data_IF_771684828026
#
_entry.id   IF_771684828026
#
_cell.length_a   1.000
_cell.length_b   1.000
_cell.length_c   1.000
_cell.angle_alpha   90.00
_cell.angle_beta   90.00
_cell.angle_gamma   90.00
#
_symmetry.space_group_name_H-M   'P 1'
#
loop_
_entity.id
_entity.type
_entity.pdbx_description
1 polymer ?
#
# COMPACT_ATOMS: atom_id res chain seq x y z
N UNK A 1 2.79 3.65 12.58
CA UNK A 1 1.81 4.84 11.48
C UNK A 1 1.75 6.01 12.53
N UNK A 2 1.28 6.29 13.72
CA UNK A 2 1.06 7.12 14.44
C UNK A 2 1.82 8.71 14.78
N UNK A 3 3.10 7.43 14.54
CA UNK A 3 4.09 8.74 15.08
C UNK A 3 4.58 9.21 13.72
N UNK A 4 3.80 9.02 12.54
CA UNK A 4 4.37 9.82 11.54
C UNK A 4 3.35 11.11 11.01
N UNK A 5 2.14 11.44 12.31
CA UNK A 5 1.38 12.20 11.91
C UNK A 5 1.83 13.35 12.84
N UNK A 6 2.35 13.29 13.68
CA UNK A 6 3.41 13.72 14.59
C UNK A 6 4.69 14.55 14.25
N UNK A 7 5.34 16.23 14.13
CA UNK A 7 6.26 16.49 13.80
C UNK A 7 7.25 16.32 15.18
N UNK A 8 7.80 15.42 14.89
CA UNK A 8 9.37 15.15 15.48
C UNK A 8 10.49 14.88 14.75
N UNK A 9 10.86 15.45 14.46
CA UNK A 9 12.84 15.59 13.17
C UNK A 9 13.12 14.61 14.14
N UNK A 10 13.16 12.90 13.73
CA UNK A 10 14.81 12.07 13.80
C UNK A 10 14.83 11.28 12.76
N UNK A 11 16.69 12.03 12.61
CA UNK A 11 16.44 11.68 10.59
C UNK A 11 16.49 10.27 10.06
N UNK A 12 15.76 9.28 10.89
CA UNK A 12 15.63 8.01 9.85
C UNK A 12 14.29 8.01 9.88
N UNK A 13 13.52 8.08 10.92
CA UNK A 13 12.10 8.06 11.01
C UNK A 13 11.72 9.25 9.50
N UNK A 14 12.08 10.32 9.42
CA UNK A 14 11.75 11.35 8.80
C UNK A 14 11.78 10.66 7.07
N UNK A 15 12.90 10.13 6.77
CA UNK A 15 12.96 9.49 5.63
C UNK A 15 11.83 8.21 5.41
N UNK A 16 11.08 7.24 6.50
CA UNK A 16 9.83 6.52 6.46
C UNK A 16 9.11 7.28 6.62
N UNK A 17 8.64 8.59 7.47
CA UNK A 17 7.76 9.09 7.39
C UNK A 17 7.54 10.06 5.60
N UNK A 18 8.94 10.36 5.24
CA UNK A 18 8.85 10.85 3.65
C UNK A 18 7.90 10.23 2.52
N UNK A 19 8.27 8.63 2.40
CA UNK A 19 7.73 7.38 2.14
C UNK A 19 6.02 7.56 2.31
N UNK A 20 6.22 7.72 4.02
CA UNK A 20 4.17 7.88 3.84
C UNK A 20 3.70 8.93 3.41
N UNK A 21 4.27 10.22 3.33
CA UNK A 21 4.03 11.07 3.03
C UNK A 21 3.98 11.05 1.37
N UNK A 22 5.10 10.62 0.68
CA UNK A 22 4.63 10.54 -0.69
C UNK A 22 3.37 9.57 -0.88
N UNK A 23 3.11 8.06 -0.26
CA UNK A 23 2.00 7.43 -0.50
C UNK A 23 0.72 8.77 -0.09
N UNK A 24 0.45 9.27 0.84
CA UNK A 24 -0.30 9.96 0.99
C UNK A 24 -0.80 10.79 -0.23
N UNK A 25 0.61 11.73 -0.87
CA UNK A 25 0.15 12.93 -1.59
C UNK A 25 -0.12 11.91 -3.08
N UNK A 26 0.39 10.85 -3.31
CA UNK A 26 -0.12 10.04 -4.66
C UNK A 26 -1.44 9.50 -4.59
N UNK A 27 -1.78 8.92 -3.16
CA UNK A 27 -3.12 8.58 -3.19
C UNK A 27 -4.33 9.31 -1.94
N UNK A 28 -4.27 10.72 -2.52
CA UNK A 28 -4.45 12.41 -1.55
C UNK A 28 -6.18 12.30 -2.30
N UNK A 29 -6.78 12.00 -3.16
CA UNK A 29 -7.99 11.75 -3.91
C UNK A 29 -8.92 10.53 -2.66
N UNK A 30 -8.17 9.33 -2.51
CA UNK A 30 -9.00 8.18 -1.93
C UNK A 30 -8.77 8.64 -0.26
N UNK A 31 -7.50 9.13 0.33
CA UNK A 31 -7.34 9.55 1.53
C UNK A 31 -7.96 10.52 2.04
N UNK A 32 -8.48 11.72 1.70
CA UNK A 32 -8.73 12.38 1.98
C UNK A 32 -10.38 12.57 1.19
N UNK A 33 -10.97 11.29 1.27
CA UNK A 33 -12.20 11.02 0.90
C UNK A 33 -12.51 9.87 2.36
N UNK A 34 -11.63 9.55 2.99
CA UNK A 34 -12.24 8.83 4.36
C UNK A 34 -12.02 9.98 5.54
N UNK A 35 -13.29 9.92 6.38
CA UNK A 35 -13.42 10.52 7.57
C UNK A 35 -12.78 9.57 8.93
N UNK A 36 -12.41 10.19 9.91
CA UNK A 36 -12.17 9.95 11.53
C UNK A 36 -10.66 8.94 11.37
N UNK A 37 -11.07 8.25 12.22
CA UNK A 37 -9.94 6.76 12.29
C UNK A 37 -9.72 6.16 11.26
N UNK A 38 -10.79 5.91 10.40
CA UNK A 38 -10.14 4.68 8.96
C UNK A 38 -9.81 5.71 8.15
N UNK A 39 -9.05 6.80 7.99
CA UNK A 39 -8.43 7.13 7.33
C UNK A 39 -6.98 7.11 7.58
N UNK A 40 -6.25 6.95 8.92
CA UNK A 40 -5.24 6.32 9.09
C UNK A 40 -5.19 5.01 8.53
N UNK A 41 -6.11 4.30 8.64
CA UNK A 41 -6.07 2.71 8.30
C UNK A 41 -6.06 2.59 6.96
N UNK A 42 -6.65 3.10 6.40
CA UNK A 42 -6.62 3.32 4.62
C UNK A 42 -5.47 3.63 4.00
N UNK A 43 -4.57 4.99 4.74
CA UNK A 43 -3.16 5.15 4.58
C UNK A 43 -2.82 4.11 4.89
N UNK A 44 -2.22 3.11 5.79
CA UNK A 44 -2.03 1.97 5.92
C UNK A 44 -1.95 1.39 5.04
N UNK A 45 -2.88 1.24 4.39
CA UNK A 45 -3.79 -0.37 3.73
C UNK A 45 -3.11 0.23 2.26
N UNK A 46 -2.72 1.47 1.96
CA UNK A 46 -2.13 1.90 0.50
C UNK A 46 -1.06 1.81 0.78
N UNK A 47 -0.11 2.51 2.03
CA UNK A 47 1.17 2.17 1.88
C UNK A 47 1.85 0.51 1.47
N UNK A 48 1.02 -0.33 2.36
CA UNK A 48 1.51 -1.91 1.83
C UNK A 48 1.58 -2.05 0.72
N UNK A 49 0.17 -1.58 0.13
CA UNK A 49 0.30 -2.14 -1.76
C UNK A 49 1.26 -1.15 -2.07
N UNK A 50 1.41 -0.06 -1.96
CA UNK A 50 2.73 0.94 -2.47
C UNK A 50 3.65 -0.39 -2.37
N UNK A 51 4.22 -0.43 -1.33
CA UNK A 51 5.56 -1.24 -1.19
C UNK A 51 5.46 -3.06 -1.59
N UNK A 52 4.50 -3.11 -1.58
CA UNK A 52 4.15 -4.53 -2.88
C UNK A 52 4.13 -4.36 -4.21
N UNK A 53 4.10 -3.09 -4.96
CA UNK A 53 4.01 -2.75 -5.97
C UNK A 53 5.51 -2.09 -6.43
N UNK A 54 6.49 -1.89 -5.09
CA UNK A 54 7.61 -1.43 -5.34
C UNK A 54 8.82 -2.59 -5.48
N UNK A 55 8.33 -3.88 -4.66
CA UNK A 55 9.04 -5.20 -4.82
C UNK A 55 8.94 -5.68 -5.78
N UNK A 56 7.62 -5.75 -6.75
CA UNK A 56 7.49 -6.16 -7.71
C UNK A 56 8.63 -5.31 -9.25
N UNK A 57 8.47 -4.19 -9.11
CA UNK A 57 9.71 -3.71 -9.69
C UNK A 57 11.28 -3.83 -9.03
N UNK A 58 11.44 -4.42 -8.25
CA UNK A 58 12.74 -4.48 -7.84
C UNK A 58 13.54 -5.38 -8.92
N UNK A 59 14.72 -5.03 -8.96
CA UNK A 59 15.43 -5.85 -10.05
C UNK A 59 15.57 -7.25 -9.74
N UNK A 60 15.80 -7.69 -8.11
CA UNK A 60 16.05 -9.39 -7.82
C UNK A 60 14.21 -9.96 -8.13
N UNK A 61 13.28 -9.12 -7.89
CA UNK A 61 11.93 -10.08 -8.13
C UNK A 61 11.70 -10.35 -9.89
N UNK A 62 12.04 -9.07 -10.89
CA UNK A 62 12.61 -8.74 -12.29
C UNK A 62 13.15 -10.12 -12.84
N UNK A 63 14.00 -10.33 -12.04
CA UNK A 63 15.22 -11.47 -12.53
C UNK A 63 14.77 -12.44 -11.95
N UNK A 64 14.24 -12.81 -11.14
CA UNK A 64 13.24 -14.03 -10.82
C UNK A 64 11.76 -14.42 -11.65
N UNK A 65 11.62 -13.45 -12.06
CA UNK A 65 10.31 -13.64 -13.18
C UNK A 65 11.11 -14.28 -14.78
N UNK A 66 12.09 -13.34 -14.84
CA UNK A 66 12.91 -13.65 -15.88
C UNK A 66 13.60 -14.83 -16.50
N UNK A 67 13.74 -15.25 -14.92
CA UNK A 67 14.55 -16.64 -15.34
C UNK A 67 13.33 -17.68 -15.05
N UNK A 68 12.52 -17.72 -14.99
CA UNK A 68 11.11 -18.65 -15.04
C UNK A 68 10.94 -19.07 -13.41
N UNK A 69 11.20 -18.35 -12.51
CA UNK A 69 11.06 -18.25 -10.91
C UNK A 69 9.94 -18.47 -10.64
N UNK A 70 8.73 -19.42 -9.99
CA UNK A 70 7.41 -19.05 -9.45
C UNK A 70 7.62 -18.60 -8.58
N UNK A 71 7.62 -17.44 -8.43
CA UNK A 71 7.25 -16.97 -6.91
C UNK A 71 6.15 -15.34 -7.29
N UNK A 72 5.45 -15.15 -6.01
CA UNK A 72 4.19 -14.06 -6.14
C UNK A 72 4.73 -13.43 -4.91
N UNK A 73 4.67 -12.19 -5.34
CA UNK A 73 3.76 -10.91 -4.06
C UNK A 73 2.41 -10.68 -3.62
N UNK A 74 2.23 -11.03 -2.37
CA UNK A 74 0.88 -10.39 -1.60
C UNK A 74 1.41 -9.70 -1.05
N UNK A 75 0.05 -8.64 -0.91
CA UNK A 75 -0.28 -7.47 0.26
C UNK A 75 -1.22 -7.40 0.93
N UNK A 76 -0.52 -7.98 1.72
CA UNK A 76 -1.24 -8.41 3.27
C UNK A 76 -1.39 -7.28 4.51
N UNK A 77 -2.47 -6.83 5.10
CA UNK A 77 -2.26 -6.01 6.75
C UNK A 77 -2.79 -7.30 7.74
N UNK A 78 -1.98 -6.95 8.85
CA UNK A 78 -2.52 -6.98 10.17
C UNK A 78 -3.02 -6.38 11.14
N UNK A 79 -4.18 -6.58 11.43
CA UNK A 79 -4.70 -5.97 12.60
C UNK A 79 -4.61 -6.32 13.97
N UNK A 80 -3.58 -5.15 14.83
CA UNK A 80 -3.23 -5.70 15.96
C UNK A 80 -4.65 -5.27 17.30
N UNK A 81 -5.69 -5.03 16.62
CA UNK A 81 -6.58 -4.64 17.55
C UNK A 81 -7.65 -5.92 17.56
N UNK A 82 -8.32 -6.79 16.57
CA UNK A 82 -8.59 -8.04 16.09
C UNK A 82 -7.75 -9.42 15.61
N UNK A 83 -6.49 -9.18 15.82
CA UNK A 83 -5.78 -10.27 15.57
C UNK A 83 -6.10 -10.89 13.74
N UNK A 84 -6.95 -10.29 13.01
CA UNK A 84 -7.02 -10.69 11.73
C UNK A 84 -6.07 -9.93 10.97
N UNK A 85 -5.66 -10.83 10.01
CA UNK A 85 -4.95 -10.90 8.67
C UNK A 85 -5.50 -10.02 7.66
N UNK A 86 -5.80 -9.26 6.66
CA UNK A 86 -6.82 -8.40 5.56
C UNK A 86 -5.60 -8.86 4.44
N UNK A 87 -6.02 -9.65 3.47
CA UNK A 87 -5.92 -9.36 2.05
C UNK A 87 -6.43 -7.92 1.27
N UNK A 88 -5.07 -7.50 0.66
CA UNK A 88 -5.54 -6.36 0.19
C UNK A 88 -5.72 -6.25 -1.56
N UNK A 89 -5.61 -7.60 -1.72
CA UNK A 89 -6.11 -8.38 -3.42
C UNK A 89 -5.01 -7.75 -4.37
N UNK A 90 -3.81 -7.32 -3.88
CA UNK A 90 -2.11 -7.30 -4.72
C UNK A 90 -1.88 -8.75 -4.19
N UNK A 91 -2.02 -9.39 -5.68
CA UNK A 91 -1.63 -10.43 -5.84
C UNK A 91 -0.67 -10.62 -7.02
N UNK A 92 0.38 -10.57 -7.30
CA UNK A 92 1.32 -10.51 -8.65
C UNK A 92 2.52 -11.70 -8.38
N UNK A 93 1.97 -12.12 -9.93
CA UNK A 93 3.07 -13.58 -10.18
C UNK A 93 3.94 -13.37 -11.38
N UNK A 94 3.68 -12.00 -11.92
CA UNK A 94 4.54 -11.73 -13.01
C UNK A 94 4.60 -9.65 -13.14
N UNK A 95 5.67 -9.31 -13.99
CA UNK A 95 5.89 -8.23 -14.31
C UNK A 95 4.17 -7.13 -15.04
N UNK A 96 4.01 -8.20 -15.80
CA UNK A 96 2.82 -7.99 -16.45
C UNK A 96 1.30 -7.76 -15.99
N UNK A 97 1.41 -8.59 -14.99
CA UNK A 97 -0.09 -8.79 -14.00
C UNK A 97 -0.04 -7.19 -13.19
N UNK A 98 1.08 -6.64 -12.66
CA UNK A 98 1.11 -5.72 -11.77
C UNK A 98 0.14 -4.98 -12.10
N UNK A 99 0.14 -3.92 -13.34
CA UNK A 99 -0.77 -2.99 -13.77
C UNK A 99 -1.61 -3.40 -13.47
N UNK A 100 -2.50 -4.78 -14.10
CA UNK A 100 -3.83 -4.75 -13.95
C UNK A 100 -4.55 -4.92 -12.54
N UNK A 101 -3.97 -5.59 -11.62
CA UNK A 101 -3.75 -5.64 -10.71
C UNK A 101 -3.79 -4.50 -9.93
N UNK A 102 -2.77 -4.01 -9.65
CA UNK A 102 -2.78 -2.65 -8.82
C UNK A 102 -3.92 -1.27 -9.31
N UNK A 103 -4.17 -1.63 -10.51
CA UNK A 103 -5.60 -0.79 -11.05
C UNK A 103 -6.89 -1.28 -10.58
N UNK A 104 -7.24 -2.36 -9.94
CA UNK A 104 -8.20 -2.79 -9.64
C UNK A 104 -8.23 -2.70 -8.02
N UNK A 105 -6.92 -2.69 -7.37
CA UNK A 105 -7.24 -2.79 -6.09
C UNK A 105 -7.68 -1.41 -6.06
N UNK A 106 -6.89 0.05 -6.66
CA UNK A 106 -7.43 1.11 -6.60
C UNK A 106 -8.52 1.34 -6.80
N UNK A 107 -9.20 0.62 -7.71
CA UNK A 107 -10.80 1.36 -7.98
C UNK A 107 -11.23 0.49 -6.91
N UNK A 108 -11.23 -0.12 -6.19
CA UNK A 108 -11.62 -0.76 -5.60
C UNK A 108 -11.70 0.42 -4.13
N UNK A 109 -10.69 0.53 -3.67
CA UNK A 109 -10.42 1.88 -2.29
C UNK A 109 -10.79 3.40 -2.83
N UNK A 110 -11.24 3.69 -4.46
CA UNK A 110 -12.26 4.60 -4.73
C UNK A 110 -13.62 4.76 -4.22
N UNK A 111 -13.87 3.24 -4.27
CA UNK A 111 -15.15 3.37 -4.65
C UNK A 111 -16.08 3.55 -2.82
N UNK A 112 -14.94 2.56 -1.91
CA UNK A 112 -15.23 2.72 -0.72
C UNK A 112 -14.79 3.69 0.00
N UNK A 113 -13.88 5.15 -0.85
CA UNK A 113 -14.04 6.32 -0.26
C UNK A 113 -15.10 7.28 -1.00
N UNK A 114 -16.32 6.79 -1.58
CA UNK A 114 -16.83 8.02 -2.51
C UNK A 114 -18.15 6.88 -1.87
N UNK A 115 -18.28 6.02 -0.41
CA UNK A 115 -19.89 6.10 -0.53
C UNK A 115 -19.81 6.57 1.47
N UNK A 116 -19.22 7.55 1.79
CA UNK A 116 -19.36 7.79 3.08
C UNK A 116 -19.78 9.32 2.68
N UNK A 117 -21.03 9.76 1.78
CA UNK A 117 -21.23 11.10 1.35
C UNK A 117 -22.87 11.12 2.17
#
# INVERSE_FOLDING_TARGET
MQASLERRKVGLVDNWLRHVRDVHHKHAIVVESVLGPAKLDTLCELNVIEQAANVCHSTVMQDAWARGQKVEVHAWIYGLRDGLIKDLGLNVASLEALTPAYGKVLAHYRRLGGTAG
#
